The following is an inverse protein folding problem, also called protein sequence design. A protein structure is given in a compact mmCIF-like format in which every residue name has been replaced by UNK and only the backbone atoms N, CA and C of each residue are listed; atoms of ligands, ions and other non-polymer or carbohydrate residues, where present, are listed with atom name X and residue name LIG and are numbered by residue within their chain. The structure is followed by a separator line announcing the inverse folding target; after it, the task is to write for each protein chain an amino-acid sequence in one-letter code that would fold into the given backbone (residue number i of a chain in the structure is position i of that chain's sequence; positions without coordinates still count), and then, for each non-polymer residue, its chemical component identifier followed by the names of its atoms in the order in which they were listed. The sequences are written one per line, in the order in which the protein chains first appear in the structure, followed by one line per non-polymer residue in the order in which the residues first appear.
data_IF_101162919371
#
_entry.id   IF_101162919371
#
_cell.length_a   1.000
_cell.length_b   1.000
_cell.length_c   1.000
_cell.angle_alpha   90.00
_cell.angle_beta   90.00
_cell.angle_gamma   90.00
#
_symmetry.space_group_name_H-M   'P 1'
#
loop_
_entity.id
_entity.type
_entity.pdbx_description
1 polymer ?
#
# COMPACT_ATOMS: atom_id res chain seq x y z
N UNK A 1 6.41 -4.06 3.39
CA UNK A 1 5.10 -3.50 2.65
C UNK A 1 4.22 -4.00 3.92
N UNK A 2 3.39 -3.38 4.96
CA UNK A 2 2.52 -3.97 5.51
C UNK A 2 0.97 -3.88 5.03
N UNK A 3 0.15 -5.00 5.12
CA UNK A 3 -0.63 -4.87 4.80
C UNK A 3 -2.22 -4.88 5.93
N UNK A 4 -2.91 -4.18 5.72
CA UNK A 4 -4.11 -3.84 7.12
C UNK A 4 -5.65 -4.43 6.58
N UNK A 5 -6.37 -5.16 7.47
CA UNK A 5 -7.63 -5.24 6.87
C UNK A 5 -7.61 -5.81 6.05
N UNK A 6 -9.01 -5.39 4.99
CA UNK A 6 -9.06 -6.09 3.56
C UNK A 6 -8.19 -6.40 2.55
N UNK A 7 -6.84 -5.83 3.23
CA UNK A 7 -5.57 -6.16 2.09
C UNK A 7 -5.16 -7.21 2.49
N UNK A 8 -5.53 -7.63 3.97
CA UNK A 8 -4.59 -8.52 4.38
C UNK A 8 -5.27 -10.07 3.81
N UNK A 9 -6.31 -9.66 3.41
CA UNK A 9 -7.78 -10.86 3.23
C UNK A 9 -7.42 -10.88 2.00
N UNK A 10 -7.19 -10.08 0.96
CA UNK A 10 -6.99 -9.95 -0.70
C UNK A 10 -5.55 -10.81 -1.01
N UNK A 11 -4.59 -9.95 0.29
CA UNK A 11 -3.23 -10.80 -0.48
C UNK A 11 -2.69 -11.60 0.75
N UNK A 12 -3.36 -12.76 1.31
CA UNK A 12 -3.66 -13.51 2.55
C UNK A 12 -2.35 -13.57 3.69
N UNK A 13 -1.62 -12.02 3.53
CA UNK A 13 -0.11 -11.91 4.14
C UNK A 13 -0.39 -10.75 4.75
N UNK A 14 0.44 -10.93 6.38
CA UNK A 14 0.24 -9.57 6.72
C UNK A 14 1.72 -8.38 6.14
N UNK A 15 2.10 -8.43 5.63
CA UNK A 15 3.66 -8.03 5.21
C UNK A 15 4.06 -8.72 3.51
N UNK A 16 4.19 -8.44 3.29
CA UNK A 16 5.11 -8.67 2.16
C UNK A 16 6.77 -7.85 1.80
N UNK A 17 8.01 -8.45 0.98
CA UNK A 17 8.88 -8.04 0.43
C UNK A 17 8.69 -7.59 -0.93
N UNK A 18 8.34 -6.35 -1.23
CA UNK A 18 8.10 -5.57 -2.22
C UNK A 18 9.27 -5.63 -3.30
N UNK A 19 9.81 -5.65 -3.81
CA UNK A 19 11.20 -5.80 -4.56
C UNK A 19 11.06 -4.40 -5.72
N UNK A 20 11.14 -3.23 -5.85
CA UNK A 20 11.11 -2.09 -6.60
C UNK A 20 12.34 -1.89 -7.09
N UNK A 21 12.39 -0.99 -8.76
CA UNK A 21 13.44 -0.27 -8.85
C UNK A 21 14.04 0.91 -8.52
N UNK A 22 15.31 1.10 -8.04
CA UNK A 22 15.21 2.64 -7.75
C UNK A 22 14.40 3.33 -8.44
N UNK A 23 14.16 4.60 -7.80
CA UNK A 23 13.11 5.97 -7.93
C UNK A 23 11.97 4.90 -8.07
N UNK A 24 11.44 4.16 -7.94
CA UNK A 24 9.71 3.91 -8.01
C UNK A 24 9.08 4.68 -7.03
N UNK A 25 8.12 5.43 -7.72
CA UNK A 25 7.16 5.72 -6.81
C UNK A 25 6.31 5.39 -5.90
N UNK A 26 5.58 5.90 -4.86
CA UNK A 26 4.24 5.18 -4.31
C UNK A 26 3.19 4.68 -5.44
N UNK A 27 3.01 5.57 -5.81
CA UNK A 27 2.05 5.18 -6.99
C UNK A 27 2.46 4.01 -8.14
N UNK A 28 3.60 4.12 -8.73
CA UNK A 28 3.98 3.19 -9.27
C UNK A 28 4.40 1.67 -8.35
N UNK A 29 4.77 1.57 -7.18
CA UNK A 29 4.52 0.60 -6.61
C UNK A 29 3.20 -0.14 -6.36
N UNK A 30 2.25 1.23 -5.87
CA UNK A 30 0.48 0.98 -5.85
C UNK A 30 0.35 -0.15 -7.39
N UNK A 31 0.46 0.56 -8.39
CA UNK A 31 -0.08 -0.01 -9.72
C UNK A 31 0.78 -1.43 -9.87
N UNK A 32 1.87 -1.70 -9.35
CA UNK A 32 2.60 -2.78 -9.48
C UNK A 32 1.65 -4.08 -8.57
N UNK A 33 1.34 -3.59 -7.22
CA UNK A 33 0.31 -4.30 -6.39
C UNK A 33 -0.99 -4.80 -7.37
N UNK A 34 -1.48 -3.80 -7.79
CA UNK A 34 -2.58 -3.54 -8.48
C UNK A 34 -2.97 -4.87 -9.87
N UNK A 35 -1.75 -5.02 -10.41
CA UNK A 35 -1.59 -5.75 -11.39
C UNK A 35 -1.06 -6.85 -10.78
N UNK A 36 -0.43 -7.65 -9.74
CA UNK A 36 -0.45 -8.49 -8.99
C UNK A 36 -1.63 -9.32 -8.16
N UNK A 37 -2.21 -8.20 -7.69
CA UNK A 37 -3.54 -8.55 -7.19
C UNK A 37 -4.59 -7.69 -7.12
N UNK A 38 -5.40 -7.86 -8.75
CA UNK A 38 -6.22 -7.06 -9.56
C UNK A 38 -7.61 -6.54 -7.99
N UNK A 39 -7.37 -7.38 -7.36
CA UNK A 39 -9.04 -7.54 -6.20
C UNK A 39 -8.44 -6.61 -5.22
N UNK A 40 -7.16 -6.01 -5.12
CA UNK A 40 -6.83 -4.93 -4.26
C UNK A 40 -7.28 -3.43 -4.74
N UNK A 41 -7.21 -3.05 -5.97
CA UNK A 41 -7.67 -2.25 -6.45
C UNK A 41 -8.73 -1.21 -6.26
N UNK A 42 -9.54 -1.43 -5.91
CA UNK A 42 -10.59 -0.87 -5.28
C UNK A 42 -10.40 -0.14 -3.51
N UNK A 43 -9.71 -1.08 -3.26
CA UNK A 43 -9.91 -0.76 -1.97
C UNK A 43 -8.01 0.11 -1.94
N UNK A 44 -6.64 0.01 -2.71
CA UNK A 44 -5.91 0.80 -3.21
C UNK A 44 -6.46 2.38 -3.37
N UNK A 45 -7.09 2.25 -4.38
CA UNK A 45 -8.05 3.89 -4.89
C UNK A 45 -8.46 4.32 -3.88
N UNK A 46 -9.18 4.14 -2.61
CA UNK A 46 -9.38 4.63 -1.38
C UNK A 46 -8.95 4.57 -0.62
N UNK A 47 -7.14 4.20 -0.76
CA UNK A 47 -6.55 3.93 0.52
C UNK A 47 -5.49 4.99 0.78
N UNK A 48 -4.94 5.74 1.98
CA UNK A 48 -4.25 6.61 1.95
C UNK A 48 -2.75 6.01 2.01
N UNK A 49 -1.91 6.43 1.52
CA UNK A 49 -0.12 6.16 1.21
C UNK A 49 0.61 6.56 2.80
N UNK A 50 1.06 5.67 3.61
CA UNK A 50 1.96 5.84 4.06
C UNK A 50 3.60 5.11 4.49
N UNK A 51 4.28 6.52 4.24
CA UNK A 51 6.10 5.86 4.33
C UNK A 51 6.73 5.67 5.34
N UNK A 52 6.99 4.82 6.27
CA UNK A 52 7.79 5.31 7.60
C UNK A 52 7.25 5.88 8.30
N UNK A 53 6.02 5.75 8.54
CA UNK A 53 4.42 6.19 9.48
C UNK A 53 4.64 7.40 9.14
N UNK A 54 4.77 7.89 7.67
CA UNK A 54 4.75 9.63 7.52
C UNK A 54 3.45 9.40 6.24
N UNK A 55 2.18 10.51 6.07
CA UNK A 55 1.59 9.99 5.11
C UNK A 55 1.82 11.22 4.18
N UNK A 56 2.40 10.30 3.26
CA UNK A 56 3.44 10.66 2.09
C UNK A 56 2.29 10.77 0.26
N UNK A 57 2.58 12.25 -0.67
CA UNK A 57 1.91 11.38 -1.62
C UNK A 57 2.05 10.58 -2.54
N UNK A 58 1.23 10.56 -3.60
CA UNK A 58 1.37 9.08 -4.27
C UNK A 58 2.69 9.28 -5.39
N UNK A 59 3.63 10.50 -5.54
CA UNK A 59 4.20 10.96 -6.51
C UNK A 59 6.03 10.82 -5.33
N UNK A 60 5.35 10.91 -4.30
CA UNK A 60 6.60 10.36 -3.07
C UNK A 60 7.89 9.19 -3.69
N UNK A 61 8.97 8.89 -3.78
CA UNK A 61 10.13 8.35 -4.35
C UNK A 61 10.24 7.30 -3.55
N UNK A 62 10.23 6.16 -3.21
CA UNK A 62 10.28 4.78 -2.21
C UNK A 62 12.53 4.70 -2.48
N UNK A 63 12.67 4.96 -1.09
CA UNK A 63 14.15 4.26 -1.04
C UNK A 63 14.17 3.18 -0.40
N UNK A 64 15.33 2.33 -0.33
CA UNK A 64 15.84 1.16 0.10
C UNK A 64 15.38 1.04 1.42
N UNK A 65 14.85 0.15 2.10
CA UNK A 65 14.40 -0.14 3.52
C UNK A 65 13.21 0.89 3.70
N UNK A 66 12.65 1.49 2.93
CA UNK A 66 11.65 2.23 3.11
C UNK A 66 10.53 1.56 3.79
N UNK A 67 9.54 1.65 4.70
CA UNK A 67 8.00 0.62 5.36
C UNK A 67 7.29 1.27 4.26
N UNK A 68 6.54 0.91 3.16
CA UNK A 68 5.28 1.63 2.64
C UNK A 68 3.54 0.68 3.16
N UNK A 69 3.16 1.87 3.42
CA UNK A 69 1.86 1.21 4.27
C UNK A 69 0.37 1.85 3.13
N UNK A 70 -0.59 0.89 2.71
CA UNK A 70 -1.85 1.54 2.97
C UNK A 70 -2.72 1.09 3.94
N UNK A 71 -3.08 2.30 3.67
CA UNK A 71 -4.47 2.65 5.16
C UNK A 71 -5.77 2.64 4.40
N UNK A 72 -6.58 2.06 4.31
CA UNK A 72 -7.83 2.11 3.51
C UNK A 72 -8.30 2.77 5.01
N UNK A 73 -9.03 3.74 4.20
CA UNK A 73 -10.63 4.30 5.25
C UNK A 73 -10.94 3.37 6.24
N UNK A 74 -10.62 3.52 7.40
CA UNK A 74 -11.39 2.93 8.40
C UNK A 74 -12.51 2.95 8.15
N UNK A 75 -13.69 2.42 7.90
CA UNK A 75 -15.33 2.48 7.73
C UNK A 75 -15.46 2.24 8.99
N UNK A 76 -14.87 3.00 10.22
CA UNK A 76 -15.56 2.90 11.56
C UNK A 76 -17.12 3.32 11.91
N UNK A 77 -17.73 2.05 11.02
CA UNK A 77 -19.25 2.31 11.46
C UNK A 77 -19.24 2.06 13.11
N UNK A 78 -19.73 2.79 13.91
CA UNK A 78 -20.23 2.61 15.27
C UNK A 78 -19.72 1.74 16.09
N UNK A 79 -19.43 1.97 17.41
CA UNK A 79 -19.76 1.51 18.79
C UNK A 79 -20.30 2.99 19.16
#
# INVERSE_FOLDING_TARGET
MRYFAGLREVVGQDAELLTVPEGTTVAAARTLLITRYPRLQPILERSLCAVNREYVPADRTLQENDELVFIPPLGGGAA
#
